data_IF_207860766666
#
_entry.id   IF_207860766666
#
_cell.length_a   1.000
_cell.length_b   1.000
_cell.length_c   1.000
_cell.angle_alpha   90.00
_cell.angle_beta   90.00
_cell.angle_gamma   90.00
#
_symmetry.space_group_name_H-M   'P 1'
#
loop_
_entity.id
_entity.type
_entity.pdbx_description
1 polymer ?
#
# COMPACT_ATOMS: atom_id res chain seq x y z
N UNK A 1 7.81 -14.32 9.62
CA UNK A 1 9.16 -13.76 9.70
C UNK A 1 9.08 -13.06 10.56
N UNK A 2 9.59 -13.06 11.93
CA UNK A 2 10.03 -12.36 12.87
C UNK A 2 11.02 -11.68 13.10
N UNK A 3 11.21 -10.49 13.49
CA UNK A 3 12.40 -9.51 13.74
C UNK A 3 12.33 -8.30 13.84
N UNK A 4 12.98 -7.70 13.87
CA UNK A 4 13.09 -5.94 13.79
C UNK A 4 12.65 -5.25 12.40
N UNK A 5 13.46 -6.29 11.81
CA UNK A 5 13.83 -5.55 10.40
C UNK A 5 13.19 -6.78 9.24
N UNK A 6 12.05 -6.50 8.44
CA UNK A 6 12.28 -7.26 7.31
C UNK A 6 12.29 -6.81 6.20
N UNK A 7 12.78 -7.29 5.47
CA UNK A 7 12.89 -6.60 3.67
C UNK A 7 12.64 -7.75 2.52
N UNK A 8 11.93 -7.69 1.40
CA UNK A 8 11.77 -8.34 0.21
C UNK A 8 12.09 -7.72 -0.97
N UNK A 9 12.66 -8.05 -1.58
CA UNK A 9 12.70 -7.89 -3.43
C UNK A 9 12.15 -9.05 -4.26
N UNK A 10 11.02 -8.25 -4.98
CA UNK A 10 10.38 -9.24 -5.57
C UNK A 10 10.95 -9.06 -7.52
N UNK A 11 11.49 -9.67 -8.01
CA UNK A 11 11.84 -9.04 -9.60
C UNK A 11 11.28 -10.40 -10.45
N UNK A 12 10.93 -9.98 -12.16
CA UNK A 12 10.26 -10.63 -12.99
C UNK A 12 9.00 -11.13 -12.82
N UNK A 13 8.69 -12.51 -12.85
CA UNK A 13 7.35 -13.20 -12.13
C UNK A 13 7.72 -13.95 -11.13
N UNK A 14 6.84 -13.60 -10.39
CA UNK A 14 6.87 -13.56 -8.56
C UNK A 14 5.33 -14.14 -7.96
N UNK A 15 5.53 -15.06 -7.46
CA UNK A 15 4.27 -15.57 -6.36
C UNK A 15 4.66 -15.65 -4.81
N UNK A 16 4.28 -14.87 -4.13
CA UNK A 16 4.86 -14.47 -2.66
C UNK A 16 3.75 -14.51 -1.84
N UNK A 17 3.72 -15.41 -0.78
CA UNK A 17 3.08 -15.24 0.83
C UNK A 17 3.74 -15.48 1.66
N UNK A 18 3.15 -14.69 2.69
CA UNK A 18 3.69 -15.14 4.26
C UNK A 18 3.21 -14.45 5.26
N UNK A 19 3.70 -14.59 6.66
CA UNK A 19 3.13 -14.15 7.73
C UNK A 19 4.68 -13.05 8.24
N UNK A 20 4.63 -11.92 8.40
CA UNK A 20 5.65 -11.21 9.26
C UNK A 20 5.22 -10.20 10.45
N UNK A 21 5.79 -10.30 11.25
CA UNK A 21 5.48 -9.66 12.93
C UNK A 21 7.37 -8.82 12.73
N UNK A 22 6.91 -7.60 12.48
CA UNK A 22 8.48 -7.01 12.95
C UNK A 22 8.32 -5.22 12.97
N UNK A 23 9.17 -4.52 13.45
CA UNK A 23 9.33 -3.21 13.50
C UNK A 23 8.69 -2.63 12.39
N UNK A 24 9.58 -2.83 11.29
CA UNK A 24 9.60 -2.83 10.03
C UNK A 24 9.54 -4.17 8.98
N UNK A 25 8.60 -3.60 7.61
CA UNK A 25 8.44 -4.46 6.79
C UNK A 25 8.88 -3.47 5.73
N UNK A 26 9.66 -3.79 4.69
CA UNK A 26 9.77 -3.22 3.38
C UNK A 26 9.66 -4.47 1.96
N UNK A 27 8.54 -4.03 1.11
CA UNK A 27 8.34 -4.98 0.19
C UNK A 27 8.78 -3.98 -0.87
N UNK A 28 9.46 -4.43 -1.92
CA UNK A 28 10.07 -3.60 -3.22
C UNK A 28 9.70 -5.21 -4.24
N UNK A 29 8.91 -4.40 -5.21
CA UNK A 29 8.60 -5.43 -6.63
C UNK A 29 8.73 -4.76 -7.44
N UNK A 30 9.30 -5.43 -8.34
CA UNK A 30 9.18 -4.94 -10.20
C UNK A 30 8.97 -5.80 -10.81
N UNK A 31 7.70 -5.67 -11.88
CA UNK A 31 7.31 -6.69 -12.52
C UNK A 31 6.20 -7.23 -12.77
N UNK A 32 5.91 -8.42 -12.75
CA UNK A 32 4.59 -9.35 -12.78
C UNK A 32 4.62 -9.95 -11.80
N UNK A 33 3.47 -9.80 -11.17
CA UNK A 33 3.52 -11.35 -9.99
C UNK A 33 2.43 -10.58 -8.77
N UNK A 34 2.22 -11.86 -7.78
CA UNK A 34 1.28 -11.65 -7.01
C UNK A 34 1.78 -11.33 -5.63
N UNK A 35 1.29 -10.91 -4.44
CA UNK A 35 1.76 -10.86 -3.08
C UNK A 35 0.61 -11.33 -2.26
N UNK A 36 0.47 -12.13 -1.19
CA UNK A 36 -0.92 -11.96 -0.40
C UNK A 36 0.38 -12.27 1.12
N UNK A 37 0.00 -11.35 1.88
CA UNK A 37 0.84 -10.59 2.92
C UNK A 37 0.14 -10.78 4.32
N UNK A 38 0.15 -11.03 5.50
CA UNK A 38 -0.37 -10.80 7.06
C UNK A 38 0.49 -10.42 7.38
N UNK A 39 0.47 -8.74 8.02
CA UNK A 39 1.54 -8.18 8.80
C UNK A 39 1.15 -7.55 9.78
N UNK A 40 2.01 -7.38 10.98
CA UNK A 40 1.90 -7.29 12.28
C UNK A 40 3.31 -6.16 12.14
N UNK A 41 3.34 -4.72 11.94
CA UNK A 41 4.32 -3.91 11.96
C UNK A 41 3.88 -2.76 12.88
N UNK A 42 5.44 -1.89 12.93
CA UNK A 42 4.92 -0.21 13.81
C UNK A 42 5.39 0.47 11.82
N UNK A 43 6.15 -0.29 11.30
CA UNK A 43 5.98 0.39 10.02
C UNK A 43 6.30 -0.44 8.48
N UNK A 44 4.89 0.01 7.37
CA UNK A 44 5.14 -0.69 6.20
C UNK A 44 5.84 0.07 5.11
N UNK A 45 6.82 -0.51 4.37
CA UNK A 45 6.68 0.42 3.37
C UNK A 45 6.54 -0.87 2.07
N UNK A 46 5.81 -0.40 0.96
CA UNK A 46 5.37 -0.74 -0.30
C UNK A 46 6.07 0.07 -1.34
N UNK A 47 6.63 -0.89 -2.21
CA UNK A 47 7.27 -0.20 -3.73
C UNK A 47 6.73 -1.33 -4.57
N UNK A 48 5.96 -0.60 -5.28
CA UNK A 48 5.44 -1.55 -6.51
C UNK A 48 5.85 -1.00 -8.32
N UNK A 49 6.11 -1.53 -8.96
CA UNK A 49 6.18 -0.76 -10.12
C UNK A 49 6.30 -2.40 -11.13
N UNK A 50 5.90 -1.68 -12.61
CA UNK A 50 5.68 -2.88 -13.80
C UNK A 50 3.87 -3.15 -13.70
N UNK A 51 3.81 -4.19 -13.54
CA UNK A 51 2.35 -4.83 -13.33
C UNK A 51 2.41 -6.09 -12.10
N UNK A 52 1.84 -5.53 -10.70
CA UNK A 52 1.82 -6.65 -9.84
C UNK A 52 0.23 -6.50 -9.16
N UNK A 53 0.23 -7.37 -8.10
CA UNK A 53 -1.28 -7.46 -7.57
C UNK A 53 -0.89 -7.81 -6.42
N UNK A 54 -1.67 -7.13 -5.30
CA UNK A 54 -0.81 -7.40 -3.61
C UNK A 54 -1.88 -7.44 -3.07
N UNK A 55 -2.29 -8.58 -1.67
CA UNK A 55 -3.11 -8.52 -1.03
C UNK A 55 -2.53 -8.64 0.61
N UNK A 56 -2.92 -7.51 1.11
CA UNK A 56 -2.48 -7.31 2.68
C UNK A 56 -3.55 -6.72 3.55
N UNK A 57 -3.34 -7.86 4.57
CA UNK A 57 -4.04 -7.65 5.95
C UNK A 57 -3.31 -7.73 7.31
N UNK A 58 -3.89 -7.13 8.32
CA UNK A 58 -3.23 -6.85 9.26
C UNK A 58 -3.16 -5.72 9.99
N UNK A 59 -2.17 -4.97 10.55
CA UNK A 59 -1.71 -4.01 11.43
C UNK A 59 -0.62 -3.40 11.33
N UNK A 60 -0.67 -1.97 10.95
CA UNK A 60 0.67 -1.10 11.01
C UNK A 60 0.57 0.20 11.67
N UNK A 61 1.71 0.94 11.94
CA UNK A 61 1.28 2.25 12.65
C UNK A 61 1.38 3.28 11.37
N UNK A 62 2.69 2.88 11.11
CA UNK A 62 2.42 3.73 9.53
C UNK A 62 3.03 2.83 8.41
N UNK A 63 1.74 3.29 7.44
CA UNK A 63 2.15 2.80 6.46
C UNK A 63 2.57 4.06 5.10
N UNK A 64 3.57 3.53 4.28
CA UNK A 64 4.13 4.41 2.84
C UNK A 64 4.24 3.46 1.84
N UNK A 65 3.37 3.63 0.65
CA UNK A 65 2.70 2.83 -0.41
C UNK A 65 3.35 3.89 -1.63
N UNK A 66 4.06 3.41 -2.61
CA UNK A 66 4.35 4.28 -3.78
C UNK A 66 4.16 2.93 -4.49
N UNK A 67 3.25 3.40 -6.23
CA UNK A 67 2.99 2.48 -6.71
C UNK A 67 2.93 3.32 -8.28
N UNK A 68 3.25 2.43 -8.81
CA UNK A 68 3.92 3.14 -10.57
C UNK A 68 3.19 1.67 -11.52
N UNK A 69 2.46 2.22 -12.62
CA UNK A 69 2.29 1.14 -14.00
C UNK A 69 0.99 0.21 -13.70
N UNK A 70 0.55 -0.59 -14.17
CA UNK A 70 -0.22 -1.10 -13.50
C UNK A 70 -0.84 -2.06 -12.31
N UNK A 71 0.21 -1.45 -11.26
CA UNK A 71 0.10 -2.18 -9.88
C UNK A 71 -1.64 -1.84 -9.21
N UNK A 72 -1.52 -3.23 -8.64
CA UNK A 72 -3.15 -2.89 -7.46
C UNK A 72 -2.76 -3.61 -6.55
N UNK A 73 -3.12 -3.07 -5.19
CA UNK A 73 -2.99 -3.23 -3.78
C UNK A 73 -4.68 -3.62 -3.42
N UNK A 74 -4.67 -4.86 -3.13
CA UNK A 74 -6.07 -4.34 -2.09
C UNK A 74 -5.77 -5.26 -0.65
N UNK A 75 -5.56 -3.97 0.08
CA UNK A 75 -5.67 -3.91 1.60
C UNK A 75 -6.91 -3.49 2.71
N UNK A 76 -7.87 -3.80 2.58
CA UNK A 76 -9.07 -3.53 3.03
C UNK A 76 -8.84 -3.97 3.90
N UNK A 77 -8.42 -5.34 4.57
CA UNK A 77 -8.18 -5.83 5.71
C UNK A 77 -7.06 -5.57 6.37
N UNK A 78 -6.29 -4.61 5.90
CA UNK A 78 -4.86 -3.79 6.40
C UNK A 78 -5.43 -2.39 6.88
N UNK A 79 -5.36 -2.50 8.77
CA UNK A 79 -5.45 -1.34 9.31
C UNK A 79 -3.83 -0.46 9.58
N UNK A 80 -4.20 0.68 9.36
CA UNK A 80 -3.30 1.77 9.33
C UNK A 80 -3.87 3.01 10.18
N UNK A 81 -2.67 3.33 11.06
CA UNK A 81 -2.96 4.80 11.89
C UNK A 81 -2.75 5.31 10.90
N UNK A 82 -1.56 5.48 10.65
CA UNK A 82 -0.97 6.69 9.13
C UNK A 82 -0.87 5.93 7.93
N UNK A 83 -1.05 7.04 7.25
CA UNK A 83 -1.45 6.20 5.57
C UNK A 83 -0.28 7.47 4.94
N UNK A 84 0.72 7.15 3.88
CA UNK A 84 0.92 7.82 2.84
C UNK A 84 1.12 7.16 1.37
N UNK A 85 0.19 7.22 0.66
CA UNK A 85 -0.39 6.56 -0.57
C UNK A 85 0.46 7.50 -1.99
N UNK A 86 1.38 6.93 -3.03
CA UNK A 86 1.84 7.72 -3.92
C UNK A 86 1.76 6.77 -5.37
N UNK A 87 0.61 7.15 -5.86
CA UNK A 87 0.19 6.13 -6.89
C UNK A 87 0.32 6.96 -8.52
N UNK A 88 1.08 6.85 -9.34
CA UNK A 88 0.99 7.49 -10.60
C UNK A 88 0.69 5.85 -11.89
N UNK A 89 0.83 6.76 -12.76
CA UNK A 89 0.56 5.91 -14.18
C UNK A 89 -0.82 5.00 -13.90
N UNK A 90 -1.85 3.80 -14.20
CA UNK A 90 -2.77 3.40 -13.63
C UNK A 90 -2.82 2.38 -12.83
N UNK A 91 -2.02 2.81 -11.72
CA UNK A 91 -1.91 1.86 -10.29
C UNK A 91 -3.37 2.79 -9.25
N UNK A 92 -3.59 1.41 -8.99
CA UNK A 92 -4.94 0.97 -7.90
C UNK A 92 -4.63 0.45 -6.47
N UNK A 93 -5.43 1.05 -5.44
CA UNK A 93 -4.98 0.68 -3.79
C UNK A 93 -6.55 0.91 -3.65
N UNK A 94 -6.33 -0.27 -2.37
CA UNK A 94 -7.95 0.35 -1.22
C UNK A 94 -7.33 -0.40 0.11
N UNK A 95 -7.30 1.22 0.85
CA UNK A 95 -6.68 0.73 2.18
C UNK A 95 -7.71 1.34 3.16
N UNK A 96 -7.39 1.18 4.28
CA UNK A 96 -8.25 1.04 5.67
C UNK A 96 -7.45 2.46 6.17
N UNK A 97 -7.54 3.54 6.94
CA UNK A 97 -6.69 4.26 8.05
C UNK A 97 -7.72 4.51 8.81
N UNK A 98 -6.88 4.85 9.78
CA UNK A 98 -7.93 5.38 10.71
C UNK A 98 -7.55 6.95 11.49
N UNK A 99 -6.00 7.30 11.43
CA UNK A 99 -5.96 8.76 11.89
C UNK A 99 -5.74 9.59 11.12
N UNK A 100 -4.93 9.40 10.35
CA UNK A 100 -4.07 10.21 9.11
C UNK A 100 -3.53 9.74 8.02
N UNK A 101 -4.15 10.70 6.88
CA UNK A 101 -3.56 9.71 6.00
C UNK A 101 -2.80 11.56 4.61
N UNK A 102 -2.17 10.57 3.81
CA UNK A 102 -1.34 12.06 3.13
C UNK A 102 -1.50 10.86 1.77
N UNK A 103 -1.91 11.69 0.87
CA UNK A 103 -2.35 11.17 -0.64
C UNK A 103 -1.60 11.66 -1.73
N UNK A 104 -1.22 11.47 -2.67
CA UNK A 104 -0.90 11.80 -4.41
C UNK A 104 -1.05 10.86 -5.24
N UNK A 105 -2.06 11.59 -5.89
CA UNK A 105 -2.65 10.82 -7.30
C UNK A 105 -2.16 11.75 -8.29
N UNK A 106 -1.74 10.88 -9.02
CA UNK A 106 -1.39 11.40 -10.75
C UNK A 106 -1.72 10.48 -12.08
N UNK A 107 -1.99 11.23 -13.10
CA UNK A 107 -2.63 9.98 -14.31
C UNK A 107 -3.18 9.17 -13.94
N UNK A 108 -3.75 8.14 -14.37
CA UNK A 108 -5.20 7.59 -14.19
C UNK A 108 -5.11 6.52 -13.05
N UNK A 109 -4.44 7.09 -11.59
CA UNK A 109 -4.34 6.01 -10.62
C UNK A 109 -5.68 6.55 -10.17
N UNK A 110 -6.25 5.30 -9.04
CA UNK A 110 -7.82 5.17 -8.52
C UNK A 110 -6.74 4.95 -6.96
N UNK A 111 -7.63 5.44 -6.22
CA UNK A 111 -7.67 5.28 -4.60
C UNK A 111 -8.77 5.17 -3.43
N UNK A 112 -9.06 3.52 -2.82
CA UNK A 112 -10.17 3.74 -2.07
C UNK A 112 -9.68 4.10 -0.79
N UNK A 113 -10.28 5.18 0.09
CA UNK A 113 -9.74 5.00 1.20
C UNK A 113 -10.98 4.59 2.35
N UNK A 114 -10.80 3.94 3.22
CA UNK A 114 -11.67 3.37 4.23
C UNK A 114 -11.31 3.66 5.78
N UNK A 115 -12.14 4.03 6.51
CA UNK A 115 -12.03 4.53 8.11
C UNK A 115 -12.95 5.50 8.33
N UNK A 116 -13.45 5.19 9.44
CA UNK A 116 -14.03 6.64 10.32
C UNK A 116 -13.04 7.45 11.10
N UNK A 117 -13.50 8.79 10.67
CA UNK A 117 -12.48 9.60 11.88
C UNK A 117 -11.51 9.80 11.42
N UNK A 118 -10.61 9.33 10.28
CA UNK A 118 -9.56 9.71 9.34
C UNK A 118 -9.46 10.81 8.75
N UNK A 119 -8.51 11.74 9.41
CA UNK A 119 -8.10 13.31 8.76
C UNK A 119 -7.18 13.26 7.92
N UNK A 120 -7.37 13.91 6.49
CA UNK A 120 -6.47 13.81 5.56
C UNK A 120 -5.03 15.17 5.98
N UNK A 121 -4.16 14.77 5.74
CA UNK A 121 -2.79 15.56 6.28
C UNK A 121 -2.96 16.85 4.97
N UNK A 122 -2.54 15.94 3.70
CA UNK A 122 -2.13 16.42 2.37
C UNK A 122 -2.94 15.39 1.38
N UNK A 123 -3.61 15.86 0.21
CA UNK A 123 -4.15 15.33 -0.10
C UNK A 123 -4.08 16.34 -1.77
N UNK A 124 -3.40 15.24 -3.05
CA UNK A 124 -2.89 15.56 -4.01
C UNK A 124 -3.60 14.87 -4.90
N UNK A 125 -4.57 15.26 -5.91
CA UNK A 125 -5.27 14.80 -6.89
C UNK A 125 -5.06 15.57 -8.50
N UNK A 126 -4.21 15.18 -9.59
CA UNK A 126 -3.81 15.45 -10.58
C UNK A 126 -4.34 14.22 -11.79
N UNK A 127 -4.75 15.44 -12.99
CA UNK A 127 -4.54 14.60 -14.18
C UNK A 127 -6.10 13.81 -14.32
N UNK A 128 -6.18 12.54 -14.74
CA UNK A 128 -7.49 11.82 -14.57
C UNK A 128 -7.81 10.38 -12.89
N UNK A 129 -6.89 11.14 -12.56
CA UNK A 129 -6.71 10.15 -11.24
C UNK A 129 -7.89 10.95 -10.19
N UNK A 130 -7.92 9.21 -9.95
CA UNK A 130 -9.56 9.30 -8.99
C UNK A 130 -9.06 9.24 -7.38
N UNK A 131 -9.84 9.73 -6.08
CA UNK A 131 -9.78 9.58 -5.17
C UNK A 131 -11.22 9.28 -4.44
N UNK A 132 -11.76 7.84 -3.95
CA UNK A 132 -13.03 7.99 -3.36
C UNK A 132 -12.84 7.79 -1.78
N UNK A 133 -13.17 7.94 -0.96
CA UNK A 133 -13.11 7.95 -0.01
C UNK A 133 -14.77 7.51 1.03
N UNK A 134 -14.05 6.03 1.62
CA UNK A 134 -15.43 5.61 1.99
C UNK A 134 -15.51 5.35 3.60
N UNK A 135 -16.68 5.31 4.37
CA UNK A 135 -16.66 4.87 5.70
C UNK A 135 -16.45 4.11 6.26
#
# INVERSE_FOLDING_TARGET
VEGEVASIRLAGEFKSSGHFRSKSLSVQTVGNGRLKYDALTAETNLSMAGSGLAYLSGLADRVDCSQSGRTKVHAEKFVAESIKVLLSHDAQAEWKVNQIYSVSLSERSHLILRGEGAKPSEVTVTQQAKFIRCK
#
